data_IF_580733913646
#
_entry.id   IF_580733913646
#
_cell.length_a   1.000
_cell.length_b   1.000
_cell.length_c   1.000
_cell.angle_alpha   90.00
_cell.angle_beta   90.00
_cell.angle_gamma   90.00
#
_symmetry.space_group_name_H-M   'P 1'
#
loop_
_entity.id
_entity.type
_entity.pdbx_description
1 polymer ?
#
# COMPACT_ATOMS: atom_id res chain seq x y z
N UNK A 1 34.83 95.98 1.95
CA UNK A 1 33.67 95.85 2.07
C UNK A 1 33.17 95.41 0.80
N UNK A 2 31.86 94.42 0.56
CA UNK A 2 31.31 93.70 -0.83
C UNK A 2 31.82 92.25 -0.97
N UNK A 3 30.78 91.77 -1.09
CA UNK A 3 30.82 90.41 -1.28
C UNK A 3 31.07 89.94 -2.99
N UNK A 4 31.36 89.12 -3.11
CA UNK A 4 31.30 88.26 -4.67
C UNK A 4 30.46 86.57 -4.33
N UNK A 5 29.77 86.24 -4.56
CA UNK A 5 29.04 84.80 -4.64
C UNK A 5 29.59 84.42 -6.14
N UNK A 6 30.19 83.11 -5.64
CA UNK A 6 29.79 81.87 -7.14
C UNK A 6 28.38 81.33 -7.37
N UNK A 7 28.38 81.11 -8.21
CA UNK A 7 26.98 80.82 -8.59
C UNK A 7 27.18 79.14 -8.36
N UNK A 8 25.81 78.37 -8.32
CA UNK A 8 25.67 76.64 -7.84
C UNK A 8 26.02 76.40 -9.57
N UNK A 9 27.27 75.33 -9.26
CA UNK A 9 27.55 74.85 -10.83
C UNK A 9 26.47 73.35 -10.55
N UNK A 10 25.49 73.08 -11.60
CA UNK A 10 25.03 71.89 -11.70
C UNK A 10 26.04 70.69 -12.00
N UNK A 11 26.15 70.02 -10.84
CA UNK A 11 26.77 68.59 -10.73
C UNK A 11 25.87 67.16 -10.49
N UNK A 12 25.46 66.79 -11.70
CA UNK A 12 25.95 64.98 -11.85
C UNK A 12 24.66 64.42 -10.85
N UNK A 13 23.51 64.33 -11.76
CA UNK A 13 21.97 63.37 -11.45
C UNK A 13 22.22 62.64 -12.62
N UNK A 14 22.68 62.59 -14.06
CA UNK A 14 22.47 62.00 -15.04
C UNK A 14 23.00 60.59 -14.96
N UNK A 15 24.22 59.91 -13.72
CA UNK A 15 24.65 58.51 -13.36
C UNK A 15 23.14 57.51 -13.16
N UNK A 16 22.69 58.01 -12.72
CA UNK A 16 21.51 57.16 -11.71
C UNK A 16 19.98 56.93 -12.66
N UNK A 17 19.47 57.29 -13.27
CA UNK A 17 18.05 57.65 -14.49
C UNK A 17 19.22 56.57 -15.22
N UNK A 18 19.83 56.65 -16.36
CA UNK A 18 20.11 55.41 -16.78
C UNK A 18 20.14 54.25 -17.02
N UNK A 19 19.91 53.71 -15.61
CA UNK A 19 19.92 52.46 -15.52
C UNK A 19 18.38 51.65 -15.20
N UNK A 20 17.45 53.02 -15.18
CA UNK A 20 15.78 52.57 -14.96
C UNK A 20 15.17 52.96 -16.16
N UNK A 21 15.77 52.83 -17.71
CA UNK A 21 15.24 53.27 -18.98
C UNK A 21 15.52 51.61 -19.80
N UNK A 22 15.70 50.52 -18.89
CA UNK A 22 15.35 49.63 -19.78
C UNK A 22 14.08 49.21 -20.30
N UNK A 23 13.56 49.37 -21.40
CA UNK A 23 12.31 48.73 -22.10
C UNK A 23 12.20 47.03 -21.73
N UNK A 24 10.88 46.67 -21.67
CA UNK A 24 10.85 45.11 -21.37
C UNK A 24 11.49 43.91 -22.27
N UNK A 25 11.41 44.92 -23.52
CA UNK A 25 12.14 44.34 -24.75
C UNK A 25 13.50 43.58 -24.07
N UNK A 26 14.53 44.70 -24.06
CA UNK A 26 15.71 44.37 -23.36
C UNK A 26 15.87 42.92 -22.27
N UNK A 27 15.08 43.11 -21.21
CA UNK A 27 15.13 42.01 -20.58
C UNK A 27 14.42 40.56 -21.63
N UNK A 28 13.48 40.23 -21.98
CA UNK A 28 12.64 39.24 -22.74
C UNK A 28 13.64 39.00 -23.88
N UNK A 29 14.35 39.60 -24.55
CA UNK A 29 15.22 38.93 -25.64
C UNK A 29 16.82 37.70 -25.36
N UNK A 30 17.12 38.55 -24.28
CA UNK A 30 18.51 37.48 -23.23
C UNK A 30 17.64 36.14 -22.63
N UNK A 31 16.58 36.41 -22.11
CA UNK A 31 15.94 35.82 -21.19
C UNK A 31 15.18 34.61 -22.30
N UNK A 32 14.42 34.74 -23.05
CA UNK A 32 14.22 34.17 -24.35
C UNK A 32 15.32 32.66 -24.74
N UNK A 33 16.19 33.77 -25.50
CA UNK A 33 17.55 33.49 -25.80
C UNK A 33 17.98 31.84 -24.54
N UNK A 34 18.42 32.20 -23.46
CA UNK A 34 18.94 31.82 -22.36
C UNK A 34 17.48 30.48 -21.72
N UNK A 35 16.73 30.80 -22.44
CA UNK A 35 15.50 29.54 -21.81
C UNK A 35 15.53 28.53 -23.58
N UNK A 36 15.78 29.27 -24.54
CA UNK A 36 15.83 28.70 -25.89
C UNK A 36 17.26 26.99 -25.63
N UNK A 37 18.28 27.92 -25.20
CA UNK A 37 19.36 26.97 -24.77
C UNK A 37 19.39 26.56 -23.36
N UNK A 38 18.80 26.67 -22.48
CA UNK A 38 18.59 26.06 -21.20
C UNK A 38 17.78 24.84 -21.26
N UNK A 39 16.22 24.96 -22.05
CA UNK A 39 15.77 23.83 -22.09
C UNK A 39 15.68 22.64 -22.37
N UNK A 40 16.28 22.75 -23.27
CA UNK A 40 17.24 21.64 -24.24
C UNK A 40 18.06 20.84 -23.41
N UNK A 41 18.78 21.86 -22.98
CA UNK A 41 19.98 21.23 -21.82
C UNK A 41 19.24 20.09 -20.82
N UNK A 42 18.24 21.64 -19.77
CA UNK A 42 17.49 20.11 -18.57
C UNK A 42 16.82 19.46 -19.17
N UNK A 43 16.33 19.50 -20.30
CA UNK A 43 15.36 18.43 -20.82
C UNK A 43 15.95 16.93 -20.90
N UNK A 44 17.68 17.37 -21.70
CA UNK A 44 18.67 15.75 -22.04
C UNK A 44 19.08 15.54 -20.60
N UNK A 45 19.19 16.43 -20.46
CA UNK A 45 20.41 16.32 -18.43
C UNK A 45 19.38 17.43 -17.29
N UNK A 46 18.03 16.89 -17.00
CA UNK A 46 17.80 17.33 -15.85
C UNK A 46 18.80 16.93 -14.82
N UNK A 47 18.45 18.50 -13.85
CA UNK A 47 19.72 18.65 -12.85
C UNK A 47 18.88 18.19 -11.79
N UNK A 48 18.55 16.90 -11.92
CA UNK A 48 18.08 16.17 -10.77
C UNK A 48 18.87 15.30 -10.24
N UNK A 49 19.62 14.74 -9.05
CA UNK A 49 20.24 13.06 -8.96
C UNK A 49 19.17 12.14 -9.07
N UNK A 50 19.86 11.28 -9.87
CA UNK A 50 19.46 10.07 -9.87
C UNK A 50 18.25 9.43 -8.20
N UNK A 51 17.86 8.98 -8.23
CA UNK A 51 16.44 8.32 -7.19
C UNK A 51 17.51 7.04 -6.89
N UNK A 52 17.05 6.58 -5.61
CA UNK A 52 17.44 5.12 -5.36
C UNK A 52 16.70 4.37 -6.43
N UNK A 53 15.34 4.69 -6.49
CA UNK A 53 14.35 3.61 -7.85
C UNK A 53 15.30 3.55 -8.89
N UNK A 54 16.10 4.90 -9.62
CA UNK A 54 17.04 4.70 -10.60
C UNK A 54 17.79 3.94 -10.93
N UNK A 55 18.23 3.94 -9.28
CA UNK A 55 19.39 3.12 -9.84
C UNK A 55 19.33 1.51 -9.26
N UNK A 56 17.64 1.49 -8.72
CA UNK A 56 17.67 -0.07 -8.74
C UNK A 56 16.94 -0.75 -9.88
N UNK A 57 16.75 0.63 -10.82
CA UNK A 57 16.32 0.03 -12.31
C UNK A 57 17.17 -1.05 -13.16
N UNK A 58 18.16 -0.77 -12.75
CA UNK A 58 19.64 -1.20 -13.55
C UNK A 58 19.75 -2.43 -13.49
N UNK A 59 19.41 -2.73 -12.17
CA UNK A 59 19.85 -4.20 -11.56
C UNK A 59 18.63 -5.07 -11.37
N UNK A 60 17.51 -4.84 -11.38
CA UNK A 60 16.28 -4.94 -10.73
C UNK A 60 14.90 -4.45 -11.65
N UNK A 61 13.85 -6.04 -12.00
CA UNK A 61 12.69 -4.98 -12.48
C UNK A 61 11.61 -5.13 -12.11
N UNK A 62 10.76 -3.69 -11.56
CA UNK A 62 9.88 -3.57 -11.16
C UNK A 62 8.42 -4.24 -10.89
N UNK A 63 8.57 -5.10 -10.13
CA UNK A 63 6.70 -6.16 -9.99
C UNK A 63 5.77 -4.75 -10.06
N UNK A 64 5.02 -5.37 -10.83
CA UNK A 64 3.24 -4.78 -10.77
C UNK A 64 3.44 -4.05 -11.72
N UNK A 65 1.72 -3.89 -12.03
CA UNK A 65 1.05 -3.09 -12.86
C UNK A 65 1.19 -1.45 -13.02
N UNK A 66 1.22 -0.89 -13.98
CA UNK A 66 1.23 0.47 -14.30
C UNK A 66 0.05 0.90 -14.28
N UNK A 67 -0.29 2.15 -14.20
CA UNK A 67 -1.82 2.88 -13.88
C UNK A 67 -2.52 2.52 -15.24
N UNK A 68 -1.76 2.69 -16.22
CA UNK A 68 -2.06 2.37 -17.73
C UNK A 68 -2.85 0.97 -17.64
N UNK A 69 -2.22 -0.14 -17.17
CA UNK A 69 -2.38 -1.28 -17.46
C UNK A 69 -3.19 -2.12 -16.43
N UNK A 70 -3.60 -1.09 -15.31
CA UNK A 70 -4.78 -1.83 -14.34
C UNK A 70 -5.58 -2.28 -14.44
N UNK A 71 -5.85 -3.77 -14.34
CA UNK A 71 -7.25 -4.44 -14.25
C UNK A 71 -8.02 -3.87 -13.35
N UNK A 72 -8.72 -2.77 -12.67
CA UNK A 72 -8.79 -2.08 -11.26
C UNK A 72 -9.56 -0.66 -12.67
N UNK A 73 -9.21 -0.39 -13.71
CA UNK A 73 -9.27 1.10 -14.46
C UNK A 73 -10.31 0.79 -14.86
N UNK A 74 -11.42 0.09 -14.91
CA UNK A 74 -12.95 0.46 -15.53
C UNK A 74 -13.65 -0.18 -14.46
N UNK A 75 -13.04 -0.98 -13.36
CA UNK A 75 -14.19 -1.72 -11.84
C UNK A 75 -15.17 -0.41 -11.66
N UNK A 76 -15.56 0.85 -11.99
CA UNK A 76 -16.36 1.49 -11.73
C UNK A 76 -17.91 1.25 -13.03
N UNK A 77 -17.24 0.72 -13.59
CA UNK A 77 -18.19 0.74 -14.84
C UNK A 77 -19.12 -0.32 -15.07
N UNK A 78 -20.31 -0.15 -15.25
CA UNK A 78 -21.43 -1.38 -14.81
C UNK A 78 -21.23 -2.59 -16.23
N UNK A 79 -20.33 -2.24 -16.98
CA UNK A 79 -19.78 -3.78 -17.85
C UNK A 79 -18.75 -4.35 -17.09
N UNK A 80 -17.98 -3.96 -15.96
CA UNK A 80 -17.10 -4.97 -15.79
C UNK A 80 -17.71 -5.43 -14.23
N UNK A 81 -18.88 -5.41 -14.12
CA UNK A 81 -19.41 -7.14 -13.46
C UNK A 81 -20.49 -7.20 -14.05
N UNK A 82 -20.80 -7.07 -15.30
CA UNK A 82 -21.68 -8.02 -15.99
C UNK A 82 -21.36 -9.88 -16.25
N UNK A 83 -22.67 -10.38 -15.77
CA UNK A 83 -22.51 -11.14 -16.08
C UNK A 83 -23.31 -12.34 -17.28
N UNK A 84 -22.31 -12.75 -17.45
CA UNK A 84 -22.56 -13.48 -18.99
C UNK A 84 -23.17 -14.95 -18.67
N UNK A 85 -24.63 -15.13 -19.19
CA UNK A 85 -24.95 -16.53 -18.95
C UNK A 85 -24.39 -17.64 -19.31
N UNK A 86 -24.32 -18.91 -18.59
CA UNK A 86 -22.81 -19.87 -19.04
C UNK A 86 -21.70 -19.09 -18.70
N UNK A 87 -21.12 -18.33 -18.90
CA UNK A 87 -19.92 -17.88 -18.40
C UNK A 87 -19.37 -18.30 -16.76
N UNK A 88 -18.10 -18.67 -16.59
CA UNK A 88 -17.45 -19.36 -15.42
C UNK A 88 -17.33 -17.76 -14.83
N UNK A 89 -16.69 -17.31 -13.56
CA UNK A 89 -16.24 -16.16 -13.06
C UNK A 89 -14.81 -16.24 -13.35
N UNK A 90 -14.51 -15.12 -13.30
CA UNK A 90 -12.91 -14.78 -13.23
C UNK A 90 -12.49 -14.02 -11.99
N UNK A 91 -11.05 -14.58 -12.21
CA UNK A 91 -10.05 -13.40 -11.19
C UNK A 91 -9.65 -12.50 -12.17
N UNK A 92 -10.39 -11.12 -11.88
CA UNK A 92 -10.30 -9.83 -12.35
C UNK A 92 -8.84 -9.45 -12.35
N UNK A 93 -8.18 -9.16 -10.68
CA UNK A 93 -7.04 -8.95 -10.21
C UNK A 93 -6.94 -8.95 -9.08
N UNK A 94 -5.34 -9.43 -9.12
CA UNK A 94 -4.68 -9.58 -8.06
C UNK A 94 -4.20 -8.53 -6.98
N UNK A 95 -3.62 -8.28 -5.93
CA UNK A 95 -3.00 -7.39 -5.33
C UNK A 95 -2.46 -7.56 -3.99
N UNK A 96 -1.42 -7.21 -3.42
CA UNK A 96 -0.12 -7.03 -2.69
C UNK A 96 -0.20 -5.98 -1.95
N UNK A 97 -0.11 -5.79 -0.89
CA UNK A 97 0.20 -4.93 0.26
C UNK A 97 1.51 -5.09 0.88
N UNK A 98 2.81 -4.60 0.16
CA UNK A 98 4.07 -5.43 1.20
C UNK A 98 4.02 -4.88 2.19
N UNK A 99 3.49 -3.42 2.78
CA UNK A 99 3.50 -2.67 3.93
C UNK A 99 2.15 -2.69 4.41
N UNK A 100 1.94 -3.31 5.48
CA UNK A 100 0.83 -2.73 6.08
C UNK A 100 -0.19 -1.25 6.02
N UNK A 101 -1.44 -0.88 5.74
CA UNK A 101 -1.80 0.41 5.70
C UNK A 101 -1.40 1.11 4.24
N UNK A 102 -0.45 0.70 3.45
CA UNK A 102 0.19 1.85 2.49
C UNK A 102 -0.81 0.89 1.25
N UNK A 103 0.06 1.80 0.29
CA UNK A 103 -0.78 1.53 -1.21
C UNK A 103 -1.21 0.29 -1.56
N UNK A 104 -1.30 -0.41 -2.09
CA UNK A 104 -1.16 -1.78 -2.77
C UNK A 104 -0.66 -1.92 -4.47
N UNK A 105 -0.14 -2.95 -4.74
CA UNK A 105 0.84 -3.41 -5.54
C UNK A 105 -0.14 -4.26 -6.56
N UNK A 106 -0.86 -4.03 -7.78
CA UNK A 106 -1.33 -4.77 -8.15
C UNK A 106 -0.60 -5.97 -9.29
N UNK A 107 -0.96 -6.75 -9.36
CA UNK A 107 -0.26 -7.60 -10.17
C UNK A 107 -0.92 -8.57 -11.41
N UNK A 108 0.10 -9.33 -11.81
CA UNK A 108 -0.64 -10.27 -13.17
C UNK A 108 -1.16 -12.16 -12.24
N UNK A 109 0.75 -12.05 -11.87
CA UNK A 109 0.86 -13.06 -11.06
C UNK A 109 1.09 -13.35 -10.03
N UNK A 110 0.88 -14.36 -8.63
CA UNK A 110 1.76 -13.86 -7.87
C UNK A 110 1.76 -15.89 -7.43
N UNK A 111 2.64 -16.15 -6.47
CA UNK A 111 2.89 -16.80 -5.67
C UNK A 111 1.93 -16.89 -5.23
N UNK A 112 1.56 -18.10 -4.21
CA UNK A 112 0.91 -18.49 -3.16
C UNK A 112 1.21 -19.04 -2.23
N UNK A 113 1.28 -18.49 -1.02
CA UNK A 113 1.87 -19.52 0.03
C UNK A 113 1.30 -19.69 1.46
N UNK A 114 1.40 -20.87 2.19
CA UNK A 114 0.35 -20.72 3.47
C UNK A 114 -0.20 -19.27 3.96
N UNK A 115 1.02 -18.48 4.13
CA UNK A 115 0.61 -17.13 4.31
C UNK A 115 0.01 -16.20 3.78
N UNK A 116 -0.44 -16.82 2.34
CA UNK A 116 -1.44 -15.76 1.07
C UNK A 116 -0.43 -15.43 0.32
N UNK A 117 -0.27 -14.30 -0.66
CA UNK A 117 -0.02 -14.09 -1.97
C UNK A 117 1.74 -13.85 -0.84
N UNK A 118 2.35 -13.84 -1.97
CA UNK A 118 4.00 -14.19 -1.52
C UNK A 118 4.10 -12.23 -1.46
N UNK A 119 4.98 -11.68 -0.48
CA UNK A 119 5.23 -10.37 -0.32
C UNK A 119 3.94 -9.82 0.31
N UNK A 120 3.04 -10.47 0.76
CA UNK A 120 1.97 -9.32 1.25
C UNK A 120 2.07 -9.49 3.02
N UNK A 121 1.78 -8.02 3.22
CA UNK A 121 1.91 -7.86 4.68
C UNK A 121 3.40 -8.11 5.77
N UNK A 122 4.32 -8.11 4.66
CA UNK A 122 5.58 -8.03 5.58
C UNK A 122 5.83 -7.44 6.22
N UNK A 123 5.31 -6.19 6.30
CA UNK A 123 5.68 -5.03 7.29
C UNK A 123 4.85 -4.43 8.15
N UNK A 124 4.53 -3.61 9.05
CA UNK A 124 3.25 -2.55 9.78
C UNK A 124 4.32 -2.10 10.07
N UNK A 125 3.43 -0.33 10.28
CA UNK A 125 4.16 1.01 10.89
C UNK A 125 3.57 0.89 12.56
N UNK A 126 4.11 0.69 13.53
CA UNK A 126 3.57 0.78 14.65
C UNK A 126 4.18 2.11 15.54
N UNK A 127 3.58 2.85 15.77
CA UNK A 127 3.55 4.19 17.37
C UNK A 127 4.17 3.14 18.90
N UNK A 128 5.17 3.78 19.33
CA UNK A 128 5.35 3.65 20.77
C UNK A 128 4.55 4.27 21.14
N UNK A 129 3.70 3.90 22.36
CA UNK A 129 2.77 4.38 23.24
C UNK A 129 3.01 4.54 24.51
N UNK A 130 3.74 5.59 25.38
CA UNK A 130 3.91 5.21 26.66
C UNK A 130 3.12 5.18 27.69
N UNK A 131 3.20 4.12 28.61
CA UNK A 131 2.07 3.89 29.50
C UNK A 131 1.72 5.58 30.81
N UNK A 132 2.21 6.56 30.12
CA UNK A 132 1.72 7.74 31.08
C UNK A 132 -0.31 7.46 30.54
N UNK A 133 -0.53 6.85 31.50
CA UNK A 133 -2.40 7.59 31.94
C UNK A 133 -2.62 8.47 32.83
N UNK A 134 -2.92 10.06 32.08
CA UNK A 134 -3.37 10.73 33.36
C UNK A 134 -4.51 10.48 33.95
N UNK A 135 -4.70 8.80 33.88
CA UNK A 135 -6.03 8.53 34.63
C UNK A 135 -5.15 7.96 36.31
N UNK A 136 -5.03 8.98 37.65
CA UNK A 136 -4.90 8.59 38.76
C UNK A 136 -6.32 8.17 39.23
N UNK A 137 -6.16 6.75 39.06
CA UNK A 137 -7.01 5.49 39.63
C UNK A 137 -7.32 4.51 38.50
N UNK A 138 -6.13 3.56 38.84
CA UNK A 138 -6.60 1.93 38.52
C UNK A 138 -5.45 0.97 38.93
N UNK A 139 -5.86 0.30 40.10
CA UNK A 139 -5.05 -0.54 41.15
C UNK A 139 -4.21 -1.52 40.40
N UNK A 140 -2.78 -0.93 41.00
CA UNK A 140 -1.52 -1.83 41.26
C UNK A 140 -1.94 -3.40 41.56
N UNK A 141 -1.91 -4.26 40.01
CA UNK A 141 -1.62 -5.82 40.02
C UNK A 141 -1.60 -5.68 38.50
N UNK A 142 0.03 -6.35 38.17
CA UNK A 142 0.61 -6.55 36.95
C UNK A 142 0.99 -5.45 35.45
N UNK A 143 1.57 -4.53 36.17
CA UNK A 143 2.27 -4.00 34.98
C UNK A 143 3.44 -4.51 34.45
N UNK A 144 3.79 -5.31 33.29
CA UNK A 144 4.77 -5.43 32.92
C UNK A 144 5.40 -3.51 32.43
N UNK A 145 6.35 -3.48 33.36
CA UNK A 145 7.00 -1.83 32.64
C UNK A 145 7.85 -1.71 31.45
N UNK A 146 7.51 -2.31 30.41
CA UNK A 146 7.78 -2.24 28.96
C UNK A 146 6.82 -1.30 28.55
N UNK A 147 7.44 -0.25 27.34
CA UNK A 147 7.00 0.23 26.20
C UNK A 147 6.05 -0.83 24.88
N UNK A 148 5.19 -0.38 25.19
CA UNK A 148 4.36 -1.45 23.37
C UNK A 148 4.56 -0.34 22.72
N UNK A 149 4.59 -1.18 21.50
CA UNK A 149 4.61 -0.38 20.24
C UNK A 149 2.62 -1.22 19.65
N UNK A 150 2.08 -0.29 19.34
CA UNK A 150 0.84 -0.28 18.88
C UNK A 150 1.03 -0.27 16.99
N UNK A 151 0.34 -1.06 16.48
CA UNK A 151 0.13 -0.97 15.40
C UNK A 151 -0.32 -0.01 14.43
N UNK A 152 -0.42 0.67 13.79
CA UNK A 152 -1.29 2.04 13.20
C UNK A 152 -2.00 1.33 11.88
N UNK A 153 -3.09 1.93 11.83
CA UNK A 153 -3.90 1.34 10.60
C UNK A 153 -4.53 2.65 9.82
N UNK A 154 -4.80 2.42 8.53
CA UNK A 154 -5.25 4.22 7.51
C UNK A 154 -6.73 4.53 8.05
N UNK A 155 -7.35 3.78 9.47
CA UNK A 155 -8.44 4.55 10.23
C UNK A 155 -7.60 5.29 11.00
N UNK A 156 -7.13 5.52 11.76
CA UNK A 156 -5.61 6.33 12.60
C UNK A 156 -5.87 7.75 11.53
N UNK A 157 -4.45 6.98 10.75
CA UNK A 157 -3.96 7.89 10.06
C UNK A 157 -3.87 7.83 8.12
N UNK A 158 -4.58 8.22 7.60
CA UNK A 158 -5.64 7.72 6.50
C UNK A 158 -4.42 8.04 5.33
N UNK A 159 -3.65 9.35 5.50
CA UNK A 159 -2.29 9.32 4.95
C UNK A 159 -1.38 8.27 4.38
N UNK A 160 -1.93 7.03 5.09
CA UNK A 160 -1.12 5.69 5.12
C UNK A 160 -1.10 5.22 3.83
N UNK A 161 -2.61 5.49 2.86
CA UNK A 161 -2.85 4.98 1.82
C UNK A 161 -2.57 5.88 0.70
N UNK A 162 -1.33 7.02 0.65
CA UNK A 162 -1.07 8.05 -0.08
C UNK A 162 1.06 7.54 -0.26
N UNK A 163 0.83 6.45 0.97
CA UNK A 163 2.29 6.68 1.01
C UNK A 163 2.60 4.91 -0.64
N UNK A 164 3.33 5.29 -1.37
CA UNK A 164 3.73 4.62 -2.33
C UNK A 164 4.63 3.52 -2.15
N UNK A 165 4.14 2.47 -2.63
CA UNK A 165 4.93 1.14 -2.21
C UNK A 165 5.38 0.70 -3.49
N UNK A 166 6.74 0.40 -4.20
CA UNK A 166 6.75 -0.12 -5.27
C UNK A 166 7.74 -1.49 -4.93
N UNK A 167 7.95 -2.75 -5.57
CA UNK A 167 8.57 -4.21 -5.05
C UNK A 167 9.67 -4.00 -6.17
N UNK A 168 10.84 -4.29 -6.59
CA UNK A 168 11.47 -4.78 -7.13
C UNK A 168 12.39 -5.38 -6.99
N UNK A 169 12.31 -6.53 -8.27
CA UNK A 169 12.87 -8.02 -7.67
C UNK A 169 13.87 -8.14 -8.88
N UNK A 170 15.22 -8.78 -8.45
CA UNK A 170 16.83 -8.90 -9.02
C UNK A 170 15.95 -9.28 -10.41
N UNK A 171 16.74 -9.32 -11.76
CA UNK A 171 16.61 -9.55 -13.01
C UNK A 171 17.78 -10.57 -13.04
N UNK A 172 17.05 -11.96 -14.06
CA UNK A 172 17.58 -13.37 -13.88
C UNK A 172 18.42 -13.27 -15.21
N UNK A 173 19.51 -12.64 -15.29
CA UNK A 173 20.14 -12.58 -16.64
C UNK A 173 20.98 -14.25 -16.72
N UNK A 174 20.24 -14.71 -17.79
CA UNK A 174 21.39 -15.96 -18.37
C UNK A 174 21.69 -17.08 -17.63
N UNK A 175 20.75 -17.46 -16.75
CA UNK A 175 20.83 -18.82 -16.33
C UNK A 175 21.58 -19.29 -15.04
N UNK A 176 22.80 -18.08 -14.15
CA UNK A 176 23.31 -17.48 -13.71
C UNK A 176 22.31 -16.53 -12.85
N UNK A 177 22.00 -17.66 -11.67
CA UNK A 177 21.43 -16.27 -10.28
C UNK A 177 22.31 -14.79 -10.08
N UNK A 178 21.09 -14.07 -10.45
CA UNK A 178 22.00 -12.91 -10.18
C UNK A 178 22.80 -12.82 -8.77
N UNK A 179 23.75 -12.77 -8.45
CA UNK A 179 24.66 -12.75 -7.66
C UNK A 179 23.79 -12.61 -6.15
N UNK A 180 23.54 -13.68 -5.15
CA UNK A 180 23.06 -14.14 -4.06
C UNK A 180 22.70 -13.32 -3.15
N UNK A 181 24.13 -11.82 -3.09
CA UNK A 181 23.73 -11.10 -2.44
C UNK A 181 22.84 -9.62 -2.60
N UNK A 182 22.50 -10.15 -3.95
CA UNK A 182 21.03 -8.68 -4.69
C UNK A 182 19.74 -9.34 -3.97
N UNK A 183 19.34 -9.39 -2.72
CA UNK A 183 18.14 -9.28 -2.50
C UNK A 183 16.80 -8.28 -3.43
N UNK A 184 15.58 -8.75 -3.67
CA UNK A 184 14.25 -8.01 -3.47
C UNK A 184 14.05 -6.95 -2.82
N UNK A 185 13.87 -5.49 -3.24
CA UNK A 185 13.96 -4.30 -2.87
C UNK A 185 12.64 -3.60 -2.58
N UNK A 186 11.97 -3.11 -1.50
CA UNK A 186 10.98 -2.29 -1.52
C UNK A 186 11.04 -0.91 -1.51
N UNK A 187 11.16 0.28 -2.40
CA UNK A 187 10.65 1.59 -2.65
C UNK A 187 10.17 2.57 -2.02
N UNK A 188 10.28 2.94 -0.63
CA UNK A 188 8.79 3.78 0.02
C UNK A 188 8.92 5.52 -0.65
N UNK A 189 7.96 6.02 -0.83
CA UNK A 189 7.60 7.01 -1.67
C UNK A 189 6.37 8.00 -1.04
N UNK A 190 6.90 9.24 -0.22
CA UNK A 190 5.91 9.85 0.01
C UNK A 190 6.02 11.16 0.01
N UNK A 191 4.48 11.63 -0.32
CA UNK A 191 4.21 13.15 -0.60
C UNK A 191 5.57 14.13 0.30
N UNK A 192 6.58 14.85 0.22
CA UNK A 192 7.53 15.78 0.90
C UNK A 192 8.07 16.74 0.75
N UNK A 193 8.26 17.92 1.47
CA UNK A 193 8.60 19.08 0.62
C UNK A 193 9.77 19.54 1.73
N UNK A 194 10.65 19.87 1.43
CA UNK A 194 11.71 20.82 2.35
C UNK A 194 11.43 22.18 2.68
N UNK A 195 11.55 22.86 3.78
CA UNK A 195 11.58 24.09 3.94
C UNK A 195 12.61 24.92 3.08
N UNK A 196 12.10 26.43 2.26
CA UNK A 196 12.64 27.22 2.12
C UNK A 196 12.65 26.81 0.32
N UNK A 197 14.05 27.28 -0.38
CA UNK A 197 14.37 27.24 -1.25
C UNK A 197 15.22 25.88 -2.27
N UNK A 198 15.39 25.40 -1.20
CA UNK A 198 15.10 23.80 -0.97
C UNK A 198 14.18 22.93 -2.25
N UNK A 199 12.91 23.22 -1.13
CA UNK A 199 11.68 23.01 -1.77
C UNK A 199 10.88 23.46 -2.93
N UNK A 200 11.38 24.39 -3.24
CA UNK A 200 11.12 24.71 -4.71
C UNK A 200 11.58 24.59 -5.33
N UNK A 201 12.63 23.74 -5.43
CA UNK A 201 13.73 23.55 -6.35
C UNK A 201 13.34 21.96 -7.09
N UNK A 202 13.22 21.45 -4.98
CA UNK A 202 12.73 19.90 -5.02
C UNK A 202 11.04 19.89 -6.02
N UNK A 203 10.33 21.02 -5.84
CA UNK A 203 9.06 20.96 -6.51
C UNK A 203 9.20 21.30 -8.08
N UNK A 204 10.10 22.26 -8.66
CA UNK A 204 10.75 22.37 -10.27
C UNK A 204 10.72 20.74 -10.32
N UNK A 205 11.88 20.47 -9.95
CA UNK A 205 12.59 19.44 -10.55
C UNK A 205 11.91 18.41 -10.72
N UNK A 206 10.48 18.16 -9.34
CA UNK A 206 9.41 16.83 -9.90
C UNK A 206 8.55 17.26 -11.07
N UNK A 207 8.39 18.57 -11.48
CA UNK A 207 7.59 19.00 -12.01
C UNK A 207 8.52 18.44 -13.44
N UNK A 208 9.47 18.97 -13.74
CA UNK A 208 10.15 18.54 -14.95
C UNK A 208 10.60 17.29 -14.91
N UNK A 209 10.55 16.39 -14.25
CA UNK A 209 11.39 14.85 -14.77
C UNK A 209 9.53 14.35 -14.73
N UNK A 210 8.76 14.33 -13.79
CA UNK A 210 7.20 13.51 -13.40
C UNK A 210 5.96 14.31 -14.32
N UNK A 211 6.07 15.26 -14.72
CA UNK A 211 5.31 16.12 -15.48
C UNK A 211 4.58 17.12 -14.68
N UNK A 212 3.66 17.96 -15.34
CA UNK A 212 2.88 19.00 -14.46
C UNK A 212 2.15 18.72 -12.92
N UNK A 213 1.83 17.78 -13.03
CA UNK A 213 0.94 17.58 -12.04
C UNK A 213 1.66 16.66 -10.49
N UNK A 214 3.47 16.46 -10.73
CA UNK A 214 3.78 15.80 -9.75
C UNK A 214 4.34 16.96 -8.51
N UNK A 215 4.39 15.84 -7.78
CA UNK A 215 4.67 16.84 -6.03
C UNK A 215 6.39 16.20 -6.02
N UNK A 216 6.89 16.92 -4.89
CA UNK A 216 8.46 16.74 -3.93
C UNK A 216 7.84 15.30 -3.23
N UNK A 217 9.12 14.45 -3.69
CA UNK A 217 8.60 12.91 -2.62
C UNK A 217 9.64 12.87 -1.61
N UNK A 218 10.11 12.48 -0.86
CA UNK A 218 11.08 11.44 -0.14
C UNK A 218 10.76 10.42 -0.19
N UNK A 219 12.04 9.72 -0.04
CA UNK A 219 12.06 8.23 -0.43
C UNK A 219 12.94 7.34 0.67
N UNK A 220 12.68 6.38 0.32
CA UNK A 220 13.81 5.41 1.37
C UNK A 220 13.30 3.99 1.23
N UNK A 221 14.32 2.88 1.27
CA UNK A 221 14.88 1.49 1.17
C UNK A 221 14.32 0.44 2.07
N UNK A 222 14.10 -0.72 2.32
CA UNK A 222 13.72 -1.58 2.79
C UNK A 222 13.92 -2.49 2.19
N UNK A 223 14.77 -3.52 2.51
CA UNK A 223 15.17 -5.35 2.11
C UNK A 223 14.00 -6.13 2.35
N UNK A 224 13.35 -7.02 1.36
CA UNK A 224 12.65 -7.35 1.37
C UNK A 224 12.79 -9.08 2.07
N UNK A 225 13.68 -9.70 1.77
CA UNK A 225 14.79 -10.32 2.58
C UNK A 225 15.14 -10.03 3.91
N UNK A 226 14.55 -11.32 4.71
CA UNK A 226 14.62 -11.17 6.21
C UNK A 226 16.44 -11.03 6.34
N UNK A 227 16.51 -9.81 7.50
CA UNK A 227 18.43 -9.85 7.33
C UNK A 227 19.25 -10.77 8.42
N UNK A 228 20.12 -11.27 8.04
CA UNK A 228 20.82 -11.95 8.64
C UNK A 228 21.05 -11.51 10.15
N UNK A 229 21.63 -11.78 11.12
CA UNK A 229 22.26 -11.29 12.27
C UNK A 229 23.22 -10.72 12.43
N UNK A 230 24.19 -10.74 11.19
CA UNK A 230 25.32 -9.23 11.23
C UNK A 230 25.64 -8.29 10.78
N UNK A 231 23.67 -8.44 9.65
CA UNK A 231 23.14 -7.08 9.25
C UNK A 231 22.39 -6.31 10.57
N UNK A 232 21.72 -7.02 11.55
CA UNK A 232 20.73 -7.10 12.49
C UNK A 232 21.49 -5.75 13.28
N UNK A 233 22.71 -6.56 13.78
CA UNK A 233 23.33 -5.75 14.17
C UNK A 233 24.44 -4.56 13.74
N UNK A 234 24.75 -4.83 12.61
CA UNK A 234 25.52 -3.70 12.02
C UNK A 234 24.57 -2.57 11.89
N UNK A 235 23.48 -2.37 11.57
CA UNK A 235 22.11 -1.58 11.06
C UNK A 235 21.66 -1.43 12.93
N UNK A 236 21.36 -1.98 13.66
CA UNK A 236 21.03 -1.69 14.94
C UNK A 236 19.51 -2.06 15.13
N UNK A 237 19.27 -2.89 14.41
CA UNK A 237 18.05 -3.21 14.41
C UNK A 237 17.68 -4.05 15.64
N UNK A 238 16.20 -4.16 16.62
CA UNK A 238 16.23 -4.83 17.66
C UNK A 238 14.66 -5.38 17.15
N UNK A 239 14.26 -6.82 17.92
CA UNK A 239 13.61 -7.26 17.69
C UNK A 239 12.38 -6.51 19.30
N UNK A 240 11.27 -6.07 18.64
CA UNK A 240 10.17 -5.80 19.92
C UNK A 240 9.02 -5.85 20.27
N UNK A 241 7.94 -6.60 20.88
CA UNK A 241 7.14 -6.57 21.04
C UNK A 241 5.74 -5.16 20.57
N UNK A 242 4.84 -5.91 19.25
CA UNK A 242 4.12 -5.39 18.75
C UNK A 242 2.87 -5.91 18.96
N UNK A 243 2.23 -4.70 19.35
CA UNK A 243 0.53 -5.31 19.89
C UNK A 243 0.15 -5.30 18.64
N UNK A 244 -1.20 -6.20 18.04
CA UNK A 244 -1.55 -6.10 16.95
C UNK A 244 -3.10 -6.87 17.30
N UNK A 245 -4.08 -6.00 17.51
CA UNK A 245 -5.73 -5.87 18.19
C UNK A 245 -5.04 -6.55 19.44
N UNK A 246 -5.44 -7.99 19.64
CA UNK A 246 -5.85 -8.72 20.66
C UNK A 246 -4.05 -9.31 21.03
N UNK A 247 -3.47 -9.79 19.83
CA UNK A 247 -1.98 -10.50 20.05
C UNK A 247 -0.74 -9.72 20.22
N UNK A 248 0.22 -10.55 20.93
CA UNK A 248 1.23 -9.25 20.45
C UNK A 248 2.29 -10.56 20.29
N UNK A 249 3.39 -10.03 19.22
CA UNK A 249 4.11 -10.65 18.28
C UNK A 249 5.68 -9.90 18.38
N UNK A 250 6.33 -10.28 18.55
CA UNK A 250 7.83 -9.94 18.00
C UNK A 250 8.17 -9.80 16.72
N UNK A 251 8.89 -8.79 16.34
CA UNK A 251 9.02 -8.62 14.71
C UNK A 251 10.28 -7.26 15.48
N UNK A 252 10.71 -7.45 14.22
CA UNK A 252 12.27 -6.71 13.95
C UNK A 252 12.17 -4.83 13.73
N UNK A 253 12.42 -4.22 14.48
CA UNK A 253 12.33 -2.90 13.89
C UNK A 253 13.50 -2.11 13.43
N UNK A 254 12.96 -1.86 12.47
CA UNK A 254 14.00 -1.38 11.19
C UNK A 254 13.66 0.28 11.28
N UNK A 255 12.99 0.51 12.14
CA UNK A 255 12.61 2.42 12.24
C UNK A 255 13.89 3.20 12.11
N UNK A 256 15.11 2.99 11.83
CA UNK A 256 16.76 3.57 12.11
C UNK A 256 16.35 4.08 10.31
N UNK A 257 16.13 3.23 9.73
CA UNK A 257 15.66 3.38 8.42
C UNK A 257 14.79 4.24 7.85
N UNK A 258 13.59 4.80 8.79
CA UNK A 258 12.40 5.20 8.52
C UNK A 258 13.10 6.98 8.97
N UNK A 259 12.47 7.71 7.51
CA UNK A 259 12.97 8.92 7.66
C UNK A 259 11.92 9.65 8.73
N UNK A 260 12.14 10.34 9.19
CA UNK A 260 11.52 11.35 10.76
C UNK A 260 10.52 12.24 9.97
N UNK A 261 10.71 12.33 8.87
CA UNK A 261 9.29 13.75 7.89
C UNK A 261 8.31 12.55 7.58
N UNK A 262 8.50 11.39 7.63
CA UNK A 262 7.46 10.17 6.94
C UNK A 262 6.46 10.00 8.60
N UNK A 263 6.73 10.19 9.93
CA UNK A 263 6.14 10.63 10.55
C UNK A 263 5.50 12.26 11.18
N UNK A 264 6.11 12.88 10.52
CA UNK A 264 5.31 14.40 10.23
C UNK A 264 4.20 14.64 9.20
N UNK A 265 4.18 13.69 8.13
CA UNK A 265 3.55 13.34 7.04
C UNK A 265 2.37 12.67 7.19
N UNK A 266 2.49 11.60 7.90
CA UNK A 266 1.26 11.02 8.77
C UNK A 266 0.95 11.47 9.88
N UNK A 267 1.39 12.77 10.56
CA UNK A 267 0.41 13.11 11.67
C UNK A 267 0.74 12.70 13.00
N UNK A 268 2.01 11.19 13.18
CA UNK A 268 1.89 10.49 14.25
C UNK A 268 2.50 11.58 15.02
N UNK A 269 1.78 11.57 16.31
CA UNK A 269 2.53 12.47 17.49
C UNK A 269 3.71 11.72 18.39
N UNK A 270 3.92 10.61 18.60
CA UNK A 270 4.58 9.41 18.97
C UNK A 270 5.70 8.65 18.45
N UNK A 271 6.86 8.13 18.40
CA UNK A 271 7.31 7.78 18.10
C UNK A 271 6.98 6.93 16.77
N UNK A 272 7.66 6.99 15.77
CA UNK A 272 7.26 6.15 14.57
C UNK A 272 8.01 4.91 14.07
N UNK A 273 7.92 3.44 14.29
CA UNK A 273 8.69 2.48 13.82
C UNK A 273 8.17 1.60 12.40
N UNK A 274 8.97 1.42 11.85
CA UNK A 274 8.69 0.31 10.91
C UNK A 274 8.68 -1.42 11.11
N UNK A 275 8.45 -1.89 11.15
CA UNK A 275 8.22 -3.74 11.44
C UNK A 275 8.28 -4.06 10.72
N UNK A 276 9.21 -5.43 10.54
CA UNK A 276 9.40 -6.48 9.44
C UNK A 276 8.65 -7.57 10.44
N UNK A 277 7.68 -8.73 10.34
CA UNK A 277 7.18 -9.75 10.72
C UNK A 277 8.89 -10.83 10.77
N UNK A 278 8.90 -11.77 11.66
CA UNK A 278 9.99 -12.93 11.74
C UNK A 278 9.21 -14.00 11.12
N UNK A 279 9.69 -14.36 9.54
CA UNK A 279 9.37 -15.59 9.32
C UNK A 279 9.08 -16.67 10.10
N UNK A 280 9.56 -17.17 11.57
CA UNK A 280 9.66 -17.53 12.31
C UNK A 280 8.92 -17.53 13.55
N UNK A 281 8.33 -16.15 13.62
CA UNK A 281 6.95 -15.32 14.57
C UNK A 281 5.38 -15.42 13.92
N UNK A 282 5.43 -16.55 12.59
CA UNK A 282 3.96 -16.22 12.38
C UNK A 282 2.37 -16.78 13.18
N UNK A 283 1.33 -15.74 12.71
CA UNK A 283 0.21 -16.05 13.96
C UNK A 283 -0.69 -17.02 12.99
N UNK A 284 -0.84 -18.25 14.11
CA UNK A 284 -1.89 -19.64 13.14
C UNK A 284 -3.27 -18.65 13.32
N UNK A 285 -4.03 -19.00 12.40
CA UNK A 285 -5.39 -18.71 12.09
C UNK A 285 -6.09 -19.90 12.42
N UNK A 286 -7.07 -19.73 13.12
CA UNK A 286 -8.09 -20.99 14.01
C UNK A 286 -9.24 -21.31 14.18
N UNK A 287 -9.77 -19.85 13.49
CA UNK A 287 -11.29 -19.30 13.79
C UNK A 287 -11.95 -19.75 12.45
N UNK A 288 -12.51 -20.11 12.12
CA UNK A 288 -13.35 -20.01 10.80
C UNK A 288 -12.20 -20.35 9.88
N UNK A 289 -11.11 -21.18 9.90
CA UNK A 289 -9.88 -21.84 9.43
C UNK A 289 -10.11 -23.39 9.46
N UNK A 290 -9.58 -23.84 8.35
CA UNK A 290 -9.13 -25.46 8.05
C UNK A 290 -8.22 -25.53 9.15
N UNK A 291 -8.09 -26.75 9.96
CA UNK A 291 -7.23 -27.01 10.58
C UNK A 291 -6.32 -27.70 10.06
N UNK A 292 -4.94 -28.04 11.08
CA UNK A 292 -3.82 -29.02 10.42
C UNK A 292 -4.37 -30.30 10.06
N UNK A 293 -4.85 -31.11 11.11
CA UNK A 293 -5.19 -32.41 10.73
C UNK A 293 -6.37 -32.49 9.42
N UNK A 294 -7.02 -31.36 8.90
CA UNK A 294 -7.93 -31.46 7.53
C UNK A 294 -7.32 -31.18 6.67
N UNK A 295 -6.03 -30.43 6.20
CA UNK A 295 -5.10 -29.58 5.29
C UNK A 295 -3.97 -29.92 5.17
N UNK A 296 -3.28 -31.10 6.18
CA UNK A 296 -1.92 -30.88 6.41
C UNK A 296 -1.08 -30.16 6.75
N UNK A 297 -1.53 -28.95 7.02
CA UNK A 297 -0.61 -27.79 7.77
C UNK A 297 -1.80 -26.93 8.97
N UNK A 298 -1.20 -25.86 9.32
CA UNK A 298 -2.49 -24.82 9.99
C UNK A 298 -1.69 -23.51 9.75
N UNK A 299 -2.59 -22.99 8.97
CA UNK A 299 -3.00 -21.64 8.03
C UNK A 299 -2.30 -20.30 9.50
N UNK A 300 -1.16 -19.79 8.60
CA UNK A 300 -0.77 -18.81 9.40
C UNK A 300 -0.80 -16.93 8.58
N UNK A 301 -0.59 -16.20 9.41
CA UNK A 301 -0.61 -14.65 8.78
C UNK A 301 0.36 -13.89 9.45
N UNK A 302 1.27 -12.89 8.62
CA UNK A 302 2.44 -11.88 9.45
C UNK A 302 1.34 -10.95 9.80
N UNK A 303 1.17 -9.63 9.65
CA UNK A 303 1.06 -8.41 9.57
C UNK A 303 -0.57 -8.52 8.96
N UNK A 304 -1.44 -9.36 8.51
CA UNK A 304 -2.55 -9.91 8.04
C UNK A 304 -4.01 -9.20 9.43
N UNK A 305 -4.62 -8.95 9.25
CA UNK A 305 -5.22 -9.24 9.90
C UNK A 305 -6.14 -10.47 10.48
N UNK A 306 -6.65 -11.12 10.20
CA UNK A 306 -7.00 -12.44 10.42
C UNK A 306 -6.68 -13.64 9.73
N UNK A 307 -6.87 -13.34 8.59
CA UNK A 307 -6.45 -14.29 7.33
C UNK A 307 -5.82 -14.53 6.28
N UNK A 308 -4.99 -15.21 5.64
CA UNK A 308 -3.98 -14.94 4.47
C UNK A 308 -4.27 -14.52 3.45
N UNK A 309 -5.78 -14.63 3.05
CA UNK A 309 -6.22 -13.88 1.98
C UNK A 309 -7.67 -13.22 1.74
N UNK A 310 -8.00 -12.32 1.06
CA UNK A 310 -9.73 -11.80 1.12
C UNK A 310 -9.71 -11.53 -0.36
N UNK A 311 -10.94 -12.34 -0.62
CA UNK A 311 -11.72 -12.13 -2.04
C UNK A 311 -13.20 -11.40 -1.87
N UNK A 312 -13.27 -10.79 -3.23
CA UNK A 312 -14.09 -9.71 -3.65
C UNK A 312 -14.82 -9.86 -4.86
N UNK A 313 -16.18 -9.99 -4.97
CA UNK A 313 -16.66 -9.94 -5.87
C UNK A 313 -16.96 -8.64 -6.17
N UNK A 314 -16.47 -8.53 -7.73
CA UNK A 314 -17.04 -6.82 -8.29
C UNK A 314 -18.56 -6.58 -8.14
N UNK A 315 -19.27 -7.65 -8.78
CA UNK A 315 -20.28 -7.33 -8.60
C UNK A 315 -21.41 -7.11 -7.41
N UNK A 316 -21.10 -7.48 -6.90
CA UNK A 316 -21.01 -7.16 -5.36
C UNK A 316 -21.00 -6.07 -4.50
N UNK A 317 -19.81 -5.69 -5.25
CA UNK A 317 -19.32 -3.84 -4.77
C UNK A 317 -20.12 -3.32 -5.46
N UNK A 318 -20.61 -3.21 -6.98
CA UNK A 318 -21.45 -2.31 -7.27
C UNK A 318 -22.72 -2.45 -6.90
N UNK A 319 -23.11 -4.02 -6.60
CA UNK A 319 -24.71 -3.31 -6.43
C UNK A 319 -24.71 -2.85 -5.00
N UNK A 320 -23.71 -3.21 -4.18
CA UNK A 320 -23.89 -2.54 -2.61
C UNK A 320 -23.56 -0.94 -2.93
N UNK A 321 -22.51 -0.06 -3.98
CA UNK A 321 -22.20 1.22 -4.29
C UNK A 321 -23.43 1.80 -4.88
N UNK A 322 -24.90 1.20 -5.28
CA UNK A 322 -25.62 1.39 -5.84
C UNK A 322 -26.89 2.00 -4.98
N UNK A 323 -26.44 1.16 -3.96
CA UNK A 323 -27.16 1.36 -2.46
C UNK A 323 -26.34 2.92 -1.48
N UNK A 324 -25.34 2.72 -1.95
CA UNK A 324 -24.58 3.59 -0.55
C UNK A 324 -24.71 5.39 -1.11
N UNK A 325 -25.33 6.61 -0.49
CA UNK A 325 -25.88 7.64 -0.55
C UNK A 325 -24.01 8.26 -0.80
N UNK A 326 -24.49 9.00 -1.94
CA UNK A 326 -23.32 9.87 -3.08
C UNK A 326 -23.27 10.87 -2.37
N UNK A 327 -22.37 12.41 -2.19
CA UNK A 327 -21.90 12.85 -2.05
C UNK A 327 -20.39 13.74 -2.30
N UNK A 328 -20.52 15.02 -2.13
CA UNK A 328 -19.24 16.13 -2.59
C UNK A 328 -17.72 14.96 -2.63
N UNK A 329 -17.91 14.13 -1.75
CA UNK A 329 -16.61 13.40 -0.99
C UNK A 329 -16.96 11.94 -1.54
N UNK A 330 -17.58 11.59 -1.27
CA UNK A 330 -18.23 10.12 -2.13
C UNK A 330 -18.62 9.92 -3.16
N UNK A 331 -18.59 9.91 -4.65
CA UNK A 331 -18.80 9.74 -5.88
C UNK A 331 -19.07 8.33 -6.35
N UNK A 332 -18.15 7.46 -5.97
CA UNK A 332 -18.42 6.01 -6.04
C UNK A 332 -17.57 4.93 -5.02
N UNK A 333 -17.51 4.01 -4.97
CA UNK A 333 -16.44 2.86 -4.27
C UNK A 333 -15.60 2.48 -4.99
N UNK A 334 -14.29 2.77 -4.84
CA UNK A 334 -13.72 1.93 -5.22
C UNK A 334 -13.14 0.91 -4.68
N UNK A 335 -13.10 -0.45 -5.15
CA UNK A 335 -12.61 -1.65 -4.78
C UNK A 335 -10.99 -1.08 -3.65
N UNK A 336 -10.32 -0.92 -4.10
CA UNK A 336 -9.31 -0.48 -3.13
C UNK A 336 -9.57 -0.16 -1.75
N UNK A 337 -11.15 0.48 -1.72
CA UNK A 337 -10.81 0.91 -0.19
C UNK A 337 -11.18 -0.30 0.75
N UNK A 338 -11.20 -1.85 0.18
CA UNK A 338 -11.69 -2.97 0.89
C UNK A 338 -10.36 -3.62 0.82
N UNK A 339 -9.48 -3.28 0.43
CA UNK A 339 -7.81 -3.65 0.45
C UNK A 339 -8.17 -5.74 0.31
N UNK A 340 -8.61 -5.85 -0.92
CA UNK A 340 -8.97 -7.23 -1.22
C UNK A 340 -7.41 -7.60 -2.09
N UNK A 341 -7.51 -9.11 -1.86
CA UNK A 341 -6.06 -10.10 -2.46
C UNK A 341 -6.95 -10.20 -3.77
N UNK A 342 -7.68 -10.62 -4.21
CA UNK A 342 -8.49 -11.20 -5.40
C UNK A 342 -9.36 -10.32 -5.50
N UNK A 343 -9.74 -10.12 -6.72
CA UNK A 343 -10.89 -9.57 -7.03
C UNK A 343 -11.50 -10.16 -8.29
N UNK A 344 -12.72 -10.77 -7.81
CA UNK A 344 -13.47 -11.75 -9.07
C UNK A 344 -14.73 -10.74 -9.85
N UNK A 345 -15.11 -11.21 -10.89
CA UNK A 345 -16.08 -10.99 -12.10
C UNK A 345 -17.03 -12.15 -12.49
N UNK A 346 -17.78 -11.95 -13.48
CA UNK A 346 -18.89 -12.80 -13.68
C UNK A 346 -19.31 -13.69 -12.52
N UNK A 347 -19.44 -13.48 -11.87
CA UNK A 347 -20.20 -14.20 -10.70
C UNK A 347 -21.48 -13.51 -10.23
N UNK A 348 -22.65 -13.82 -10.02
CA UNK A 348 -23.53 -12.87 -9.58
C UNK A 348 -23.42 -12.13 -8.11
N UNK A 349 -24.17 -10.90 -7.80
CA UNK A 349 -24.16 -10.56 -6.70
C UNK A 349 -23.85 -11.28 -5.45
N UNK A 350 -23.55 -11.17 -4.55
CA UNK A 350 -23.20 -11.92 -3.07
C UNK A 350 -22.93 -13.35 -3.39
N UNK A 351 -22.44 -13.73 -4.44
CA UNK A 351 -22.63 -15.11 -4.77
C UNK A 351 -21.33 -15.78 -4.04
N UNK A 352 -20.47 -15.07 -4.05
CA UNK A 352 -19.31 -15.32 -3.16
C UNK A 352 -19.35 -15.73 -1.81
N UNK A 353 -20.30 -15.05 -0.97
CA UNK A 353 -20.79 -15.25 0.16
C UNK A 353 -21.71 -17.08 0.69
N UNK A 354 -21.55 -17.38 -0.33
CA UNK A 354 -22.19 -19.27 -0.05
C UNK A 354 -20.81 -19.76 -0.62
N UNK A 355 -20.14 -19.86 -1.22
CA UNK A 355 -18.81 -20.48 -1.37
C UNK A 355 -18.24 -21.21 -0.42
N UNK A 356 -17.77 -22.52 0.01
CA UNK A 356 -16.99 -23.16 0.98
C UNK A 356 -15.39 -23.44 0.39
N UNK A 357 -15.67 -24.42 -1.04
CA UNK A 357 -14.45 -24.67 -1.74
C UNK A 357 -14.44 -24.07 -2.72
N UNK A 358 -13.13 -23.64 -3.42
CA UNK A 358 -13.01 -22.66 -4.63
C UNK A 358 -11.70 -23.33 -5.14
N UNK A 359 -12.00 -23.74 -6.66
CA UNK A 359 -11.05 -23.91 -7.51
C UNK A 359 -10.09 -22.88 -8.22
N UNK A 360 -9.18 -22.34 -8.79
CA UNK A 360 -9.04 -21.40 -9.84
C UNK A 360 -8.25 -22.95 -10.31
N UNK A 361 -8.96 -22.69 -11.63
CA UNK A 361 -8.11 -23.16 -12.95
C UNK A 361 -7.54 -22.28 -14.00
N UNK A 362 -6.72 -22.66 -15.09
CA UNK A 362 -5.49 -21.55 -15.46
C UNK A 362 -6.45 -21.30 -17.14
N UNK A 363 -7.04 -21.99 -17.31
CA UNK A 363 -7.97 -21.90 -18.26
C UNK A 363 -7.01 -22.00 -19.46
N UNK A 364 -6.72 -20.86 -20.67
CA UNK A 364 -6.00 -20.99 -21.53
C UNK A 364 -4.80 -21.32 -21.37
N UNK A 365 -4.30 -20.83 -19.85
CA UNK A 365 -2.70 -20.77 -19.26
C UNK A 365 -2.48 -21.54 -19.61
N UNK A 366 -1.26 -21.82 -19.91
CA UNK A 366 -0.10 -22.91 -19.73
C UNK A 366 1.31 -23.08 -18.78
N UNK A 367 1.55 -21.82 -17.99
CA UNK A 367 2.05 -21.21 -17.04
C UNK A 367 1.96 -21.59 -15.64
N UNK A 368 0.83 -22.27 -15.55
CA UNK A 368 0.44 -22.18 -13.88
C UNK A 368 -0.34 -23.99 -14.00
N UNK A 369 -0.93 -24.11 -12.74
CA UNK A 369 -1.60 -25.28 -12.27
C UNK A 369 -2.85 -24.75 -11.40
N UNK A 370 -3.83 -25.55 -11.14
CA UNK A 370 -5.02 -25.48 -10.70
C UNK A 370 -4.15 -24.83 -9.18
N UNK A 371 -5.26 -23.72 -8.39
CA UNK A 371 -4.75 -23.18 -7.15
C UNK A 371 -6.31 -23.65 -6.32
N UNK A 372 -6.46 -24.37 -5.27
CA UNK A 372 -7.56 -24.52 -4.58
C UNK A 372 -7.62 -23.87 -3.36
N UNK A 373 -8.72 -23.20 -2.66
CA UNK A 373 -8.64 -22.36 -1.25
C UNK A 373 -9.66 -22.78 -0.68
N UNK A 374 -10.24 -23.02 0.78
CA UNK A 374 -11.54 -23.01 1.37
C UNK A 374 -11.53 -21.50 1.85
N UNK A 375 -12.54 -21.55 1.40
CA UNK A 375 -13.80 -20.08 2.07
C UNK A 375 -13.30 -20.19 3.26
N UNK A 376 -13.32 -19.42 4.47
CA UNK A 376 -13.40 -19.53 5.77
C UNK A 376 -14.67 -18.89 6.50
N UNK A 377 -14.54 -17.91 6.15
CA UNK A 377 -15.73 -16.80 6.49
C UNK A 377 -16.39 -15.26 5.41
N UNK A 378 -17.25 -15.13 6.05
CA UNK A 378 -17.56 -13.49 5.44
C UNK A 378 -16.76 -12.75 5.92
N UNK A 379 -16.26 -11.21 5.24
CA UNK A 379 -15.48 -10.64 5.73
C UNK A 379 -16.35 -9.06 6.63
N UNK A 380 -16.15 -9.40 7.70
CA UNK A 380 -16.78 -8.43 8.74
C UNK A 380 -16.06 -7.03 8.49
N UNK A 381 -16.30 -6.42 7.71
CA UNK A 381 -15.66 -4.23 8.19
C UNK A 381 -15.76 -3.97 8.97
N UNK A 382 -14.75 -3.11 8.82
CA UNK A 382 -14.27 -1.86 10.07
C UNK A 382 -14.73 -0.67 9.45
N UNK A 383 -14.01 0.51 10.06
CA UNK A 383 -13.95 1.62 9.45
C UNK A 383 -12.97 2.03 8.53
N UNK A 384 -12.65 1.35 7.85
CA UNK A 384 -11.41 1.37 7.03
C UNK A 384 -11.49 1.87 5.72
N UNK A 385 -12.56 1.01 4.73
CA UNK A 385 -13.12 2.00 3.56
C UNK A 385 -13.84 2.98 3.96
N UNK A 386 -13.78 3.70 4.55
CA UNK A 386 -14.15 5.41 4.51
C UNK A 386 -12.84 6.29 3.89
N UNK A 387 -12.05 5.17 4.33
CA UNK A 387 -10.38 6.21 3.90
C UNK A 387 -10.15 6.09 2.18
N UNK A 388 -10.12 7.48 1.43
CA UNK A 388 -9.96 6.84 -0.39
C UNK A 388 -9.00 6.78 -0.42
N UNK A 389 -8.50 5.76 -0.94
CA UNK A 389 -6.94 5.28 -1.42
C UNK A 389 -6.15 6.33 -2.22
N UNK A 390 -6.81 6.72 -3.21
CA UNK A 390 -6.71 8.03 -3.79
C UNK A 390 -5.70 9.34 -3.24
N UNK A 391 -6.93 9.71 -2.35
CA UNK A 391 -6.78 11.06 -1.58
C UNK A 391 -5.90 10.70 -0.48
N UNK A 392 -6.39 9.75 0.27
CA UNK A 392 -5.55 9.71 1.91
C UNK A 392 -6.90 10.42 2.78
N UNK A 393 -7.88 11.16 2.28
CA UNK A 393 -9.01 11.69 3.10
C UNK A 393 -10.02 10.60 3.40
N UNK A 394 -10.45 10.48 5.12
CA UNK A 394 -10.95 9.74 5.44
C UNK A 394 -12.71 10.44 5.12
N UNK A 395 -13.46 9.74 4.89
CA UNK A 395 -15.34 10.38 4.67
C UNK A 395 -15.88 9.91 6.22
N UNK A 396 -16.31 11.12 6.60
CA UNK A 396 -16.99 10.71 8.10
C UNK A 396 -17.66 9.75 8.09
N UNK A 397 -18.45 8.89 7.43
CA UNK A 397 -19.79 8.30 8.00
C UNK A 397 -19.77 7.20 7.17
N UNK A 398 -19.87 7.10 5.10
CA UNK A 398 -19.86 5.66 4.90
C UNK A 398 -18.18 5.81 4.12
N UNK A 399 -18.39 4.69 3.59
CA UNK A 399 -19.32 3.39 3.32
C UNK A 399 -19.94 2.64 4.75
N UNK A 400 -18.82 3.00 6.00
CA UNK A 400 -19.37 1.84 7.29
C UNK A 400 -20.69 2.17 7.78
N UNK A 401 -21.81 3.36 7.39
CA UNK A 401 -22.71 3.30 7.92
C UNK A 401 -23.55 2.77 6.81
N UNK A 402 -23.63 2.29 5.61
CA UNK A 402 -24.24 1.72 4.37
C UNK A 402 -24.04 0.37 4.91
N UNK A 403 -22.46 0.19 5.11
CA UNK A 403 -22.52 -1.53 5.19
C UNK A 403 -22.91 -2.18 6.78
N UNK A 404 -22.96 -1.19 7.85
CA UNK A 404 -23.79 -1.72 8.97
C UNK A 404 -25.33 -1.81 8.85
N UNK A 405 -25.93 -0.86 8.22
CA UNK A 405 -27.48 -0.85 8.10
C UNK A 405 -27.83 -2.06 6.57
N UNK A 406 -27.40 -2.05 5.61
CA UNK A 406 -27.63 -2.80 4.27
C UNK A 406 -26.97 -4.34 4.66
N UNK A 407 -25.95 -4.63 5.00
CA UNK A 407 -25.25 -5.37 5.12
C UNK A 407 -24.61 -6.36 6.60
N UNK A 408 -25.68 -6.29 7.53
CA UNK A 408 -25.62 -7.01 8.46
C UNK A 408 -25.95 -8.08 8.46
N UNK A 409 -25.78 -9.25 7.46
CA UNK A 409 -26.32 -10.16 6.91
C UNK A 409 -25.28 -11.69 7.97
N UNK A 410 -24.52 -11.37 8.92
CA UNK A 410 -24.05 -13.00 9.47
C UNK A 410 -24.18 -12.44 10.57
N UNK A 411 -24.69 -13.80 11.35
CA UNK A 411 -25.40 -13.94 12.79
C UNK A 411 -24.15 -14.55 13.75
N UNK A 412 -22.91 -14.38 13.52
CA UNK A 412 -21.59 -14.59 13.71
C UNK A 412 -21.09 -12.76 14.44
N UNK A 413 -21.48 -11.91 13.36
CA UNK A 413 -21.17 -10.52 13.62
C UNK A 413 -22.42 -9.49 13.76
N UNK A 414 -23.47 -10.06 14.56
CA UNK A 414 -24.52 -9.12 14.45
C UNK A 414 -24.29 -7.62 14.75
N UNK A 415 -25.04 -6.57 14.09
CA UNK A 415 -24.62 -5.38 14.07
C UNK A 415 -23.48 -4.68 13.30
N UNK A 416 -22.30 -5.65 12.63
CA UNK A 416 -21.29 -5.25 11.71
C UNK A 416 -21.76 -5.62 10.08
N UNK A 417 -21.36 -4.78 9.62
CA UNK A 417 -21.45 -5.09 7.78
C UNK A 417 -20.75 -5.89 7.15
N UNK A 418 -20.54 -6.73 6.38
CA UNK A 418 -20.21 -7.95 5.69
C UNK A 418 -20.39 -7.79 4.66
N UNK A 419 -19.05 -7.91 3.80
CA UNK A 419 -19.12 -7.43 2.07
C UNK A 419 -17.69 -8.09 1.96
N UNK A 420 -17.41 -9.82 0.63
CA UNK A 420 -16.25 -10.07 0.40
C UNK A 420 -15.96 -11.20 1.52
N UNK A 421 -15.24 -12.13 1.28
CA UNK A 421 -15.32 -13.33 1.73
C UNK A 421 -13.33 -13.43 2.22
N UNK A 422 -12.97 -14.17 3.34
CA UNK A 422 -11.97 -14.42 3.98
C UNK A 422 -11.35 -16.24 3.41
N UNK A 423 -10.12 -16.06 2.78
CA UNK A 423 -9.71 -17.14 2.40
C UNK A 423 -8.30 -17.88 3.11
N UNK A 424 -7.93 -19.59 2.92
CA UNK A 424 -7.31 -19.84 3.04
C UNK A 424 -7.14 -20.98 2.31
N UNK A 425 -5.38 -21.02 1.16
CA UNK A 425 -4.86 -21.67 0.39
C UNK A 425 -5.25 -23.53 0.75
N UNK A 426 -5.20 -23.87 0.03
CA UNK A 426 -5.41 -25.82 -0.49
C UNK A 426 -4.04 -26.33 -0.91
N UNK A 427 -3.84 -26.56 -0.83
CA UNK A 427 -2.01 -27.21 -1.20
C UNK A 427 -2.31 -28.90 -1.13
N UNK A 428 -2.25 -29.24 -2.53
CA UNK A 428 -2.42 -30.78 -2.90
C UNK A 428 -1.25 -31.39 -2.33
N UNK A 429 -0.12 -30.98 -2.45
CA UNK A 429 1.36 -31.67 -1.57
C UNK A 429 1.29 -31.52 0.10
N UNK A 430 0.20 -30.96 0.51
CA UNK A 430 0.63 -30.73 2.06
C UNK A 430 1.21 -31.92 3.19
N UNK A 431 0.81 -32.86 2.85
CA UNK A 431 1.08 -34.25 3.91
C UNK A 431 2.71 -34.39 3.56
N UNK A 432 3.02 -34.17 2.26
CA UNK A 432 4.38 -34.57 1.77
C UNK A 432 5.53 -33.93 1.52
N UNK A 433 5.53 -32.41 1.93
CA UNK A 433 6.04 -31.75 1.83
C UNK A 433 6.50 -30.80 2.52
N UNK A 434 7.00 -29.81 3.86
CA UNK A 434 7.27 -29.09 5.15
C UNK A 434 6.55 -28.24 4.04
N UNK A 435 6.08 -27.10 5.24
CA UNK A 435 5.06 -26.27 5.17
C UNK A 435 5.93 -24.79 4.31
N UNK A 436 7.24 -24.46 4.40
CA UNK A 436 8.12 -23.46 3.28
C UNK A 436 7.93 -24.05 2.51
N UNK A 437 7.70 -25.12 1.37
CA UNK A 437 8.06 -25.89 0.29
C UNK A 437 6.53 -25.56 -0.20
N UNK A 438 5.39 -25.22 0.76
CA UNK A 438 4.44 -24.92 -0.01
C UNK A 438 3.73 -24.42 -0.67
N UNK A 439 3.30 -24.32 -2.33
CA UNK A 439 3.18 -23.13 -2.92
C UNK A 439 2.66 -23.70 -4.12
N UNK A 440 1.17 -22.50 -4.50
CA UNK A 440 0.93 -22.39 -5.67
C UNK A 440 0.63 -21.26 -6.80
N UNK A 441 0.00 -21.18 -7.63
CA UNK A 441 0.50 -20.06 -8.67
C UNK A 441 -1.35 -19.62 -8.51
N UNK A 442 -1.54 -18.19 -8.40
CA UNK A 442 -2.26 -17.30 -9.09
C UNK A 442 -2.24 -16.22 -10.16
N UNK A 443 -2.94 -16.64 -11.37
CA UNK A 443 -3.02 -15.81 -12.44
C UNK A 443 -4.35 -15.05 -12.94
N UNK A 444 -4.42 -13.62 -13.22
CA UNK A 444 -5.25 -12.72 -13.54
C UNK A 444 -5.95 -13.67 -14.96
N UNK A 445 -7.28 -13.89 -14.95
CA UNK A 445 -7.75 -14.62 -16.03
C UNK A 445 -8.23 -15.86 -15.47
N UNK A 446 -7.78 -16.23 -14.27
CA UNK A 446 -8.24 -17.86 -14.01
C UNK A 446 -9.26 -17.90 -13.85
N UNK A 447 -9.85 -18.88 -14.44
CA UNK A 447 -11.68 -19.41 -14.18
C UNK A 447 -11.49 -19.67 -12.65
N UNK A 448 -13.08 -19.73 -11.74
CA UNK A 448 -13.41 -20.12 -10.37
C UNK A 448 -14.49 -21.41 -10.60
N UNK A 449 -14.03 -22.28 -10.43
CA UNK A 449 -14.91 -23.73 -10.16
C UNK A 449 -15.39 -23.79 -8.81
N UNK A 450 -16.88 -23.62 -8.41
CA UNK A 450 -17.13 -23.68 -6.73
C UNK A 450 -17.40 -25.24 -6.87
N UNK A 451 -16.48 -25.11 -5.66
CA UNK A 451 -16.50 -27.57 -5.52
C UNK A 451 -17.72 -27.18 -4.51
N UNK A 452 -17.87 -26.45 -3.95
CA UNK A 452 -19.28 -26.62 -2.72
C UNK A 452 -19.49 -25.46 -2.26
N UNK A 453 -20.74 -25.19 -1.59
CA UNK A 453 -21.63 -23.84 -1.08
C UNK A 453 -22.19 -24.57 0.20
N UNK A 454 -22.45 -23.53 1.25
CA UNK A 454 -22.81 -23.59 2.13
C UNK A 454 -23.10 -21.80 2.79
N UNK A 455 -23.42 -21.93 4.49
CA UNK A 455 -23.33 -20.83 5.02
C UNK A 455 -22.18 -20.69 5.88
N UNK A 456 -21.88 -19.67 6.02
CA UNK A 456 -20.61 -19.20 6.98
C UNK A 456 -21.55 -18.37 7.99
N UNK A 457 -20.66 -18.67 9.10
CA UNK A 457 -21.07 -17.67 10.45
C UNK A 457 -19.39 -17.47 10.40
N UNK A 458 -19.35 -15.90 11.30
CA UNK A 458 -18.19 -15.71 11.45
C UNK A 458 -17.80 -15.66 13.04
N UNK A 459 -16.82 -16.25 13.41
CA UNK A 459 -16.39 -16.98 15.08
C UNK A 459 -15.81 -15.14 15.37
N UNK A 460 -15.89 -14.38 16.46
CA UNK A 460 -15.47 -13.26 16.75
C UNK A 460 -13.86 -13.93 17.45
N UNK A 461 -13.12 -13.01 16.78
CA UNK A 461 -12.33 -11.70 17.27
C UNK A 461 -11.57 -12.39 18.65
#
# INVERSE_FOLDING_TARGET
>A
MEAYRPSPSAGSTAGLSALLDFDATFFFLPLVTLLGFLLPIIYLFPPVPATKADALQQTHDRLGLGRAESNLRTHNRPAAAAVTPGASAKLQALTIYPVKSCRGIELTRSRVLPTGLEFDRLFTFAQLKSPFSVSSTANAAEKEDGHVWEFITQRQFARLANVKVDLYVPRVEDGTRADKDTGSWIVMRFPWRDLGIRGVLQTIAAKLVRGWYAEAEREFLLPVEFPTKAEIEQRGYEFEKVKIWKDVVTALNLGVDVPEELRSYLGVSNKLGLFRIDPLGLRQVFRCAPRKEEIGYQPTVGFQDAYPLHLMNLGSLQDFDSQVPKDGDLKYLDVRRFRSNLIVTGAPAYDEESWQSIRFTPGASTLTSDASFQVSCRTVRCKLPNVDPATGIRHRVEPDRSLRKIRDVDPGAPKMGCLGVQLCPLFEDAESCETEDLRSWLEVGMTIDVQSRGEHVYIKQ
#
